data_IF_054132208745
#
_entry.id   IF_054132208745
#
_cell.length_a   1.000
_cell.length_b   1.000
_cell.length_c   1.000
_cell.angle_alpha   90.00
_cell.angle_beta   90.00
_cell.angle_gamma   90.00
#
_symmetry.space_group_name_H-M   'P 1'
#
loop_
_entity.id
_entity.type
_entity.pdbx_description
1 polymer ?
2 water ?
#
# COMPACT_ATOMS: atom_id res chain seq x y z
N UNK A 6 13.78 -18.46 7.04
CA UNK A 6 13.48 -17.06 6.64
C UNK A 6 14.58 -16.49 5.74
N UNK A 7 15.83 -16.63 6.16
CA UNK A 7 16.97 -16.13 5.39
C UNK A 7 18.27 -16.62 6.02
N UNK A 8 19.32 -16.74 5.21
CA UNK A 8 20.62 -17.20 5.68
C UNK A 8 21.43 -16.09 6.33
N UNK A 9 22.57 -16.46 6.91
CA UNK A 9 23.45 -15.48 7.54
C UNK A 9 24.00 -14.55 6.48
N UNK A 10 24.48 -15.15 5.39
CA UNK A 10 25.01 -14.38 4.27
C UNK A 10 23.91 -13.46 3.76
N UNK A 11 22.68 -13.96 3.80
CA UNK A 11 21.54 -13.18 3.35
C UNK A 11 21.41 -11.91 4.18
N UNK A 12 21.30 -12.08 5.50
CA UNK A 12 21.19 -10.95 6.41
C UNK A 12 22.36 -10.00 6.26
N UNK A 13 23.56 -10.55 6.12
CA UNK A 13 24.75 -9.72 5.97
C UNK A 13 24.61 -8.79 4.76
N UNK A 14 24.08 -9.32 3.67
CA UNK A 14 23.89 -8.54 2.45
C UNK A 14 22.87 -7.43 2.73
N UNK A 15 21.74 -7.80 3.32
CA UNK A 15 20.69 -6.83 3.63
C UNK A 15 21.22 -5.76 4.59
N UNK A 16 21.84 -6.18 5.68
CA UNK A 16 22.39 -5.25 6.66
C UNK A 16 23.38 -4.30 5.99
N UNK A 17 24.21 -4.83 5.11
CA UNK A 17 25.18 -4.00 4.41
C UNK A 17 24.47 -3.00 3.50
N UNK A 18 23.38 -3.44 2.88
CA UNK A 18 22.60 -2.59 1.99
C UNK A 18 21.90 -1.45 2.73
N UNK A 19 21.21 -1.79 3.82
CA UNK A 19 20.52 -0.78 4.61
C UNK A 19 21.52 0.27 5.11
N UNK A 20 22.74 -0.17 5.41
CA UNK A 20 23.78 0.73 5.90
C UNK A 20 24.21 1.66 4.78
N UNK A 21 24.26 1.12 3.56
CA UNK A 21 24.64 1.91 2.40
C UNK A 21 23.54 2.92 2.09
N UNK A 22 22.29 2.49 2.23
CA UNK A 22 21.16 3.37 1.97
C UNK A 22 21.15 4.51 2.98
N UNK A 23 21.26 4.20 4.26
CA UNK A 23 21.26 5.24 5.29
C UNK A 23 22.34 6.29 5.04
N UNK A 24 23.55 5.83 4.78
CA UNK A 24 24.66 6.75 4.56
C UNK A 24 24.51 7.58 3.29
N UNK A 25 23.90 6.99 2.27
CA UNK A 25 23.74 7.67 1.00
C UNK A 25 22.47 8.53 0.91
N UNK A 26 21.41 8.11 1.58
CA UNK A 26 20.15 8.86 1.55
C UNK A 26 20.41 10.25 2.10
N UNK A 27 21.28 10.32 3.11
CA UNK A 27 21.61 11.59 3.71
C UNK A 27 20.54 12.09 4.66
N UNK A 28 20.41 13.42 4.79
CA UNK A 28 19.42 14.03 5.68
C UNK A 28 18.00 13.86 5.15
N UNK A 29 17.09 13.49 6.05
CA UNK A 29 15.69 13.31 5.71
C UNK A 29 14.83 13.64 6.93
N UNK A 30 13.55 13.89 6.72
CA UNK A 30 12.67 14.23 7.82
C UNK A 30 11.73 13.12 8.27
N UNK A 31 12.20 11.88 8.23
CA UNK A 31 11.36 10.77 8.67
C UNK A 31 11.74 10.31 10.07
N UNK A 32 10.73 9.97 10.86
CA UNK A 32 10.97 9.46 12.20
C UNK A 32 11.51 8.05 11.98
N UNK A 33 12.09 7.46 13.02
CA UNK A 33 12.67 6.12 12.93
C UNK A 33 11.79 5.08 12.24
N UNK A 34 10.59 4.85 12.77
CA UNK A 34 9.69 3.86 12.18
C UNK A 34 9.32 4.17 10.72
N UNK A 35 9.05 5.44 10.45
CA UNK A 35 8.71 5.88 9.11
C UNK A 35 9.90 5.56 8.20
N UNK A 36 11.11 5.85 8.69
CA UNK A 36 12.32 5.59 7.92
C UNK A 36 12.51 4.11 7.58
N UNK A 37 12.05 3.22 8.45
CA UNK A 37 12.18 1.80 8.17
C UNK A 37 11.34 1.43 6.94
N UNK A 38 10.23 2.14 6.75
CA UNK A 38 9.40 1.89 5.59
C UNK A 38 10.07 2.48 4.34
N UNK A 39 10.42 3.76 4.40
CA UNK A 39 11.05 4.42 3.26
C UNK A 39 12.34 3.70 2.84
N UNK A 40 13.16 3.34 3.82
CA UNK A 40 14.42 2.65 3.54
C UNK A 40 14.17 1.33 2.81
N UNK A 41 13.07 0.67 3.16
CA UNK A 41 12.69 -0.60 2.55
C UNK A 41 12.33 -0.39 1.07
N UNK A 42 11.68 0.73 0.78
CA UNK A 42 11.29 1.03 -0.60
C UNK A 42 12.52 1.30 -1.47
N UNK A 43 13.46 2.08 -0.93
CA UNK A 43 14.68 2.39 -1.66
C UNK A 43 15.48 1.12 -1.89
N UNK A 44 15.35 0.17 -0.96
CA UNK A 44 16.07 -1.08 -1.04
C UNK A 44 15.51 -1.99 -2.13
N UNK A 45 14.21 -1.93 -2.37
CA UNK A 45 13.61 -2.76 -3.38
C UNK A 45 13.74 -2.16 -4.79
N UNK A 46 14.09 -0.88 -4.87
CA UNK A 46 14.19 -0.21 -6.15
C UNK A 46 15.54 0.41 -6.46
N UNK A 47 16.38 0.56 -5.45
CA UNK A 47 17.67 1.21 -5.64
C UNK A 47 17.38 2.62 -6.17
N UNK A 48 16.22 3.16 -5.80
CA UNK A 48 15.81 4.50 -6.24
C UNK A 48 15.63 5.45 -5.05
N UNK A 49 16.65 6.25 -4.78
CA UNK A 49 16.60 7.20 -3.67
C UNK A 49 15.51 8.25 -3.82
N UNK A 50 14.98 8.39 -5.02
CA UNK A 50 13.93 9.36 -5.25
C UNK A 50 12.77 9.11 -4.30
N UNK A 51 12.59 7.86 -3.88
CA UNK A 51 11.50 7.54 -2.97
C UNK A 51 11.66 8.21 -1.62
N UNK A 52 12.88 8.66 -1.32
CA UNK A 52 13.12 9.35 -0.06
C UNK A 52 12.37 10.67 -0.10
N UNK A 53 12.19 11.21 -1.31
CA UNK A 53 11.52 12.49 -1.49
C UNK A 53 10.04 12.45 -1.85
N UNK A 54 9.55 11.32 -2.37
CA UNK A 54 8.14 11.27 -2.76
C UNK A 54 7.25 10.41 -1.89
N UNK A 55 7.84 9.62 -1.01
CA UNK A 55 7.06 8.79 -0.12
C UNK A 55 6.52 9.67 1.01
N UNK A 56 5.20 9.72 1.12
CA UNK A 56 4.55 10.50 2.17
C UNK A 56 3.79 9.54 3.08
N UNK A 57 4.11 9.60 4.37
CA UNK A 57 3.48 8.73 5.34
C UNK A 57 2.67 9.52 6.37
N UNK A 58 1.40 9.17 6.48
CA UNK A 58 0.48 9.80 7.41
C UNK A 58 0.87 9.41 8.84
N UNK A 59 0.87 10.37 9.78
CA UNK A 59 1.23 10.12 11.18
C UNK A 59 0.63 8.85 11.79
N UNK A 60 -0.65 8.59 11.54
CA UNK A 60 -1.31 7.40 12.09
C UNK A 60 -1.21 6.17 11.19
N UNK A 61 -0.61 6.35 10.02
CA UNK A 61 -0.47 5.25 9.06
C UNK A 61 0.11 3.97 9.67
N UNK A 62 1.34 4.04 10.15
CA UNK A 62 1.96 2.85 10.73
C UNK A 62 1.14 2.28 11.89
N UNK A 63 0.59 3.14 12.76
CA UNK A 63 -0.21 2.67 13.89
C UNK A 63 -1.47 1.92 13.45
N UNK A 64 -2.25 2.53 12.56
CA UNK A 64 -3.48 1.90 12.08
C UNK A 64 -3.12 0.63 11.34
N UNK A 65 -2.00 0.67 10.63
CA UNK A 65 -1.59 -0.49 9.88
C UNK A 65 -1.37 -1.67 10.81
N UNK A 66 -0.54 -1.47 11.84
CA UNK A 66 -0.23 -2.52 12.80
C UNK A 66 -1.52 -3.06 13.41
N UNK A 67 -2.31 -2.14 13.97
CA UNK A 67 -3.56 -2.51 14.62
C UNK A 67 -4.45 -3.35 13.71
N UNK A 68 -4.60 -2.92 12.46
CA UNK A 68 -5.42 -3.64 11.49
C UNK A 68 -4.91 -5.07 11.27
N UNK A 69 -3.60 -5.21 11.06
CA UNK A 69 -3.02 -6.54 10.85
C UNK A 69 -3.28 -7.41 12.07
N UNK A 70 -3.00 -6.87 13.26
CA UNK A 70 -3.21 -7.61 14.51
C UNK A 70 -4.61 -8.21 14.57
N UNK A 71 -5.58 -7.47 14.02
CA UNK A 71 -6.97 -7.91 14.03
C UNK A 71 -7.32 -8.89 12.91
N UNK A 72 -6.33 -9.28 12.12
CA UNK A 72 -6.61 -10.20 11.03
C UNK A 72 -7.50 -9.54 9.99
N UNK A 73 -7.30 -8.24 9.81
CA UNK A 73 -8.08 -7.45 8.85
C UNK A 73 -7.88 -7.96 7.43
N UNK A 74 -8.79 -7.62 6.52
CA UNK A 74 -8.62 -8.08 5.14
C UNK A 74 -7.58 -7.20 4.44
N UNK A 75 -6.85 -7.79 3.51
CA UNK A 75 -5.87 -7.02 2.78
C UNK A 75 -6.29 -7.09 1.32
N UNK A 76 -6.79 -5.95 0.83
CA UNK A 76 -7.29 -5.83 -0.53
C UNK A 76 -6.23 -5.27 -1.47
N UNK A 77 -5.86 -6.09 -2.44
CA UNK A 77 -4.84 -5.72 -3.41
C UNK A 77 -5.41 -5.57 -4.81
N UNK A 78 -4.92 -4.56 -5.52
CA UNK A 78 -5.39 -4.29 -6.87
C UNK A 78 -4.81 -5.26 -7.89
N UNK A 79 -3.58 -5.71 -7.67
CA UNK A 79 -2.90 -6.61 -8.59
C UNK A 79 -2.41 -7.87 -7.88
N UNK A 80 -2.44 -8.98 -8.61
CA UNK A 80 -2.04 -10.28 -8.09
C UNK A 80 -0.58 -10.35 -7.63
N UNK A 81 0.31 -9.66 -8.33
CA UNK A 81 1.72 -9.68 -7.98
C UNK A 81 1.98 -9.26 -6.53
N UNK A 82 1.18 -8.32 -6.03
CA UNK A 82 1.35 -7.85 -4.66
C UNK A 82 1.18 -9.02 -3.71
N UNK A 83 0.09 -9.76 -3.88
CA UNK A 83 -0.16 -10.92 -3.03
C UNK A 83 1.02 -11.88 -3.14
N UNK A 84 1.42 -12.18 -4.37
CA UNK A 84 2.52 -13.09 -4.63
C UNK A 84 3.83 -12.69 -3.95
N UNK A 85 3.81 -11.54 -3.27
CA UNK A 85 5.00 -11.08 -2.57
C UNK A 85 4.85 -11.21 -1.06
N UNK A 86 3.62 -11.42 -0.61
CA UNK A 86 3.33 -11.56 0.81
C UNK A 86 3.33 -13.03 1.22
N UNK A 87 4.20 -13.40 2.14
CA UNK A 87 4.28 -14.79 2.60
C UNK A 87 3.15 -15.11 3.58
N UNK A 88 2.21 -15.99 3.16
CA UNK A 88 1.06 -16.42 3.96
C UNK A 88 1.42 -16.89 5.37
N UNK A 89 2.68 -17.28 5.55
CA UNK A 89 3.16 -17.74 6.84
C UNK A 89 3.02 -16.64 7.89
N UNK A 90 3.58 -15.47 7.59
CA UNK A 90 3.53 -14.33 8.50
C UNK A 90 2.12 -13.78 8.67
N UNK A 91 1.28 -13.94 7.65
CA UNK A 91 -0.09 -13.44 7.71
C UNK A 91 -1.02 -14.32 8.53
N UNK A 92 -0.77 -15.62 8.59
CA UNK A 92 -1.64 -16.50 9.36
C UNK A 92 -1.47 -16.21 10.85
N UNK A 93 -0.34 -15.62 11.20
CA UNK A 93 -0.07 -15.26 12.59
C UNK A 93 -1.21 -14.38 13.08
N UNK A 94 -1.70 -13.52 12.19
CA UNK A 94 -2.79 -12.61 12.53
C UNK A 94 -4.12 -13.08 11.97
N UNK A 95 -4.07 -13.88 10.91
CA UNK A 95 -5.29 -14.37 10.29
C UNK A 95 -5.80 -13.46 9.19
N UNK A 96 -4.98 -12.50 8.79
CA UNK A 96 -5.37 -11.57 7.73
C UNK A 96 -5.71 -12.36 6.48
N UNK A 97 -6.70 -11.88 5.74
CA UNK A 97 -7.09 -12.54 4.51
C UNK A 97 -6.86 -11.59 3.35
N UNK A 98 -6.17 -12.07 2.32
CA UNK A 98 -5.87 -11.26 1.16
C UNK A 98 -6.88 -11.49 0.05
N UNK A 99 -7.13 -10.45 -0.73
CA UNK A 99 -8.07 -10.54 -1.85
C UNK A 99 -7.58 -9.71 -3.03
N UNK A 100 -7.87 -10.20 -4.23
CA UNK A 100 -7.54 -9.52 -5.47
C UNK A 100 -8.52 -10.07 -6.50
N UNK A 101 -9.45 -9.24 -6.95
CA UNK A 101 -10.46 -9.68 -7.91
C UNK A 101 -10.20 -9.21 -9.34
N UNK A 102 -9.03 -8.62 -9.56
CA UNK A 102 -8.67 -8.10 -10.87
C UNK A 102 -8.90 -9.10 -12.00
N UNK A 103 -8.74 -10.39 -11.70
CA UNK A 103 -8.91 -11.44 -12.71
C UNK A 103 -10.18 -12.28 -12.64
N UNK A 104 -11.17 -11.86 -11.85
CA UNK A 104 -12.41 -12.63 -11.78
C UNK A 104 -13.26 -12.38 -13.03
N UNK A 105 -14.00 -13.40 -13.44
CA UNK A 105 -14.86 -13.30 -14.62
C UNK A 105 -15.83 -12.14 -14.50
N UNK A 106 -16.65 -12.16 -13.46
CA UNK A 106 -17.63 -11.10 -13.24
C UNK A 106 -17.01 -9.70 -13.31
N UNK A 107 -15.81 -9.55 -12.75
CA UNK A 107 -15.12 -8.26 -12.78
C UNK A 107 -14.75 -7.90 -14.21
N UNK A 108 -14.22 -8.88 -14.95
CA UNK A 108 -13.82 -8.68 -16.33
C UNK A 108 -15.00 -8.25 -17.21
N UNK A 109 -16.10 -8.98 -17.11
CA UNK A 109 -17.29 -8.68 -17.89
C UNK A 109 -17.89 -7.34 -17.50
N UNK A 110 -17.90 -7.06 -16.20
CA UNK A 110 -18.44 -5.79 -15.71
C UNK A 110 -17.61 -4.62 -16.22
N UNK A 111 -16.29 -4.79 -16.28
CA UNK A 111 -15.43 -3.72 -16.76
C UNK A 111 -15.73 -3.46 -18.24
N UNK A 112 -15.80 -4.54 -19.02
CA UNK A 112 -16.07 -4.44 -20.44
C UNK A 112 -17.45 -3.82 -20.67
N UNK A 113 -18.46 -4.38 -20.01
CA UNK A 113 -19.84 -3.90 -20.15
C UNK A 113 -20.04 -2.46 -19.70
N UNK A 114 -19.33 -2.04 -18.66
CA UNK A 114 -19.49 -0.69 -18.14
C UNK A 114 -18.48 0.33 -18.67
N UNK A 115 -17.68 -0.07 -19.65
CA UNK A 115 -16.67 0.82 -20.22
C UNK A 115 -15.82 1.42 -19.11
N UNK A 116 -15.21 0.56 -18.31
CA UNK A 116 -14.35 0.98 -17.21
C UNK A 116 -13.12 0.08 -17.22
N UNK A 117 -12.49 -0.09 -16.07
CA UNK A 117 -11.32 -0.95 -15.98
C UNK A 117 -11.61 -2.07 -15.00
N UNK A 118 -10.83 -3.14 -15.09
CA UNK A 118 -10.99 -4.28 -14.21
C UNK A 118 -10.58 -3.86 -12.79
N UNK A 119 -9.67 -2.90 -12.71
CA UNK A 119 -9.21 -2.40 -11.42
C UNK A 119 -10.36 -1.70 -10.70
N UNK A 120 -11.11 -0.90 -11.45
CA UNK A 120 -12.24 -0.17 -10.89
C UNK A 120 -13.35 -1.11 -10.44
N UNK A 121 -13.67 -2.10 -11.28
CA UNK A 121 -14.72 -3.05 -10.93
C UNK A 121 -14.22 -3.96 -9.82
N UNK A 122 -12.91 -4.17 -9.81
CA UNK A 122 -12.26 -4.99 -8.80
C UNK A 122 -12.50 -4.35 -7.43
N UNK A 123 -12.30 -3.04 -7.34
CA UNK A 123 -12.51 -2.31 -6.09
C UNK A 123 -13.99 -2.33 -5.70
N UNK A 124 -14.87 -2.12 -6.67
CA UNK A 124 -16.30 -2.13 -6.39
C UNK A 124 -16.72 -3.50 -5.86
N UNK A 125 -16.12 -4.56 -6.39
CA UNK A 125 -16.46 -5.90 -5.95
C UNK A 125 -16.08 -6.09 -4.48
N UNK A 126 -14.91 -5.59 -4.10
CA UNK A 126 -14.45 -5.71 -2.71
C UNK A 126 -15.45 -4.99 -1.80
N UNK A 127 -15.96 -3.86 -2.29
CA UNK A 127 -16.92 -3.07 -1.54
C UNK A 127 -18.25 -3.80 -1.42
N UNK A 128 -18.66 -4.46 -2.50
CA UNK A 128 -19.92 -5.18 -2.49
C UNK A 128 -19.85 -6.26 -1.42
N UNK A 129 -18.63 -6.58 -0.99
CA UNK A 129 -18.43 -7.58 0.03
C UNK A 129 -18.05 -6.99 1.39
N UNK A 130 -18.10 -5.66 1.49
CA UNK A 130 -17.77 -4.97 2.73
C UNK A 130 -16.31 -5.16 3.14
N UNK A 131 -15.46 -5.49 2.17
CA UNK A 131 -14.05 -5.73 2.45
C UNK A 131 -13.19 -4.48 2.57
N UNK A 132 -13.78 -3.30 2.40
CA UNK A 132 -13.01 -2.07 2.50
C UNK A 132 -13.01 -1.50 3.92
N UNK A 133 -14.07 -1.79 4.66
CA UNK A 133 -14.22 -1.33 6.03
C UNK A 133 -13.08 -1.83 6.92
N UNK A 134 -12.34 -0.89 7.49
CA UNK A 134 -11.23 -1.18 8.39
C UNK A 134 -10.18 -2.10 7.80
N UNK A 135 -10.05 -2.10 6.49
CA UNK A 135 -9.06 -2.96 5.86
C UNK A 135 -7.83 -2.16 5.47
N UNK A 136 -6.88 -2.85 4.87
CA UNK A 136 -5.67 -2.22 4.38
C UNK A 136 -5.81 -2.32 2.86
N UNK A 137 -5.98 -1.18 2.21
CA UNK A 137 -6.12 -1.14 0.76
C UNK A 137 -4.74 -0.93 0.14
N UNK A 138 -4.26 -1.94 -0.58
CA UNK A 138 -2.95 -1.89 -1.22
C UNK A 138 -3.10 -1.78 -2.73
N UNK A 139 -2.86 -0.57 -3.24
CA UNK A 139 -2.96 -0.30 -4.66
C UNK A 139 -1.55 -0.02 -5.16
N UNK A 140 -0.92 -1.05 -5.71
CA UNK A 140 0.44 -0.90 -6.16
C UNK A 140 0.59 -0.67 -7.65
N UNK A 141 -0.52 -0.69 -8.38
CA UNK A 141 -0.39 -0.48 -9.81
C UNK A 141 -1.41 0.41 -10.52
N UNK A 142 -2.69 0.07 -10.43
CA UNK A 142 -3.75 0.80 -11.11
C UNK A 142 -4.25 2.11 -10.49
N UNK A 143 -3.97 3.24 -11.15
CA UNK A 143 -4.41 4.54 -10.64
C UNK A 143 -5.93 4.62 -10.52
N UNK A 144 -6.66 4.00 -11.46
CA UNK A 144 -8.11 4.05 -11.40
C UNK A 144 -8.65 3.38 -10.15
N UNK A 145 -7.92 2.41 -9.61
CA UNK A 145 -8.36 1.74 -8.39
C UNK A 145 -8.25 2.72 -7.23
N UNK A 146 -7.22 3.56 -7.24
CA UNK A 146 -7.06 4.53 -6.17
C UNK A 146 -8.10 5.65 -6.28
N UNK A 147 -8.43 6.05 -7.50
CA UNK A 147 -9.43 7.10 -7.69
C UNK A 147 -10.80 6.60 -7.23
N UNK A 148 -11.06 5.31 -7.43
CA UNK A 148 -12.32 4.71 -7.03
C UNK A 148 -12.41 4.72 -5.50
N UNK A 149 -11.32 4.33 -4.84
CA UNK A 149 -11.31 4.33 -3.38
C UNK A 149 -11.61 5.75 -2.87
N UNK A 150 -11.05 6.76 -3.52
CA UNK A 150 -11.28 8.15 -3.14
C UNK A 150 -12.77 8.42 -3.28
N UNK A 151 -13.31 7.99 -4.41
CA UNK A 151 -14.72 8.17 -4.71
C UNK A 151 -15.61 7.50 -3.64
N UNK A 152 -15.24 6.30 -3.22
CA UNK A 152 -16.02 5.59 -2.22
C UNK A 152 -15.92 6.27 -0.85
N UNK A 153 -14.75 6.81 -0.53
CA UNK A 153 -14.58 7.50 0.75
C UNK A 153 -15.46 8.75 0.78
N UNK A 154 -15.39 9.50 -0.31
CA UNK A 154 -16.12 10.75 -0.47
C UNK A 154 -17.63 10.58 -0.55
N UNK A 155 -18.08 9.60 -1.33
CA UNK A 155 -19.51 9.36 -1.53
C UNK A 155 -20.16 8.29 -0.64
N UNK A 156 -19.44 7.20 -0.36
CA UNK A 156 -19.97 6.10 0.47
C UNK A 156 -19.52 6.18 1.92
N UNK A 157 -18.54 7.02 2.20
CA UNK A 157 -18.04 7.12 3.56
C UNK A 157 -17.33 5.86 4.05
N UNK A 158 -16.76 5.07 3.13
CA UNK A 158 -16.06 3.85 3.54
C UNK A 158 -14.90 4.21 4.45
N UNK A 159 -14.57 3.31 5.37
CA UNK A 159 -13.50 3.60 6.30
C UNK A 159 -12.44 2.52 6.41
N UNK A 160 -11.46 2.52 5.50
CA UNK A 160 -10.40 1.51 5.56
C UNK A 160 -9.46 1.91 6.69
N UNK A 161 -8.72 0.95 7.24
CA UNK A 161 -7.80 1.25 8.32
C UNK A 161 -6.60 2.00 7.74
N UNK A 162 -6.17 1.58 6.55
CA UNK A 162 -5.01 2.21 5.91
C UNK A 162 -5.02 2.07 4.39
N UNK A 163 -4.56 3.12 3.72
CA UNK A 163 -4.50 3.10 2.27
C UNK A 163 -3.05 3.19 1.83
N UNK A 164 -2.59 2.16 1.13
CA UNK A 164 -1.23 2.14 0.60
C UNK A 164 -1.45 2.44 -0.88
N UNK A 165 -1.37 3.73 -1.21
CA UNK A 165 -1.60 4.16 -2.57
C UNK A 165 -0.32 4.43 -3.32
N UNK A 166 0.20 3.41 -3.97
CA UNK A 166 1.44 3.57 -4.70
C UNK A 166 1.33 3.09 -6.14
N UNK A 167 0.26 3.49 -6.85
CA UNK A 167 0.12 3.05 -8.24
C UNK A 167 1.15 3.76 -9.13
N UNK A 168 1.55 3.10 -10.21
CA UNK A 168 2.52 3.70 -11.11
C UNK A 168 1.88 3.90 -12.46
N UNK A 169 2.18 5.03 -13.09
CA UNK A 169 1.60 5.30 -14.39
C UNK A 169 1.84 6.71 -14.89
N UNK A 170 1.50 6.94 -16.15
CA UNK A 170 1.68 8.23 -16.79
C UNK A 170 0.37 8.97 -17.04
N UNK A 171 -0.76 8.31 -16.82
CA UNK A 171 -2.02 8.98 -17.07
C UNK A 171 -2.71 9.58 -15.84
N UNK A 172 -3.06 8.75 -14.86
CA UNK A 172 -3.74 9.29 -13.68
C UNK A 172 -3.09 8.99 -12.33
N UNK A 173 -1.91 8.39 -12.36
CA UNK A 173 -1.20 8.04 -11.13
C UNK A 173 -1.02 9.24 -10.22
N UNK A 174 -0.34 10.26 -10.73
CA UNK A 174 -0.07 11.47 -9.99
C UNK A 174 -1.36 12.06 -9.42
N UNK A 175 -2.40 12.10 -10.24
CA UNK A 175 -3.69 12.66 -9.84
C UNK A 175 -4.38 11.83 -8.77
N UNK A 176 -4.39 10.51 -8.94
CA UNK A 176 -5.03 9.64 -7.96
C UNK A 176 -4.42 9.84 -6.56
N UNK A 177 -3.12 10.05 -6.49
CA UNK A 177 -2.49 10.25 -5.18
C UNK A 177 -2.85 11.61 -4.59
N UNK A 178 -2.90 12.62 -5.44
CA UNK A 178 -3.25 13.96 -5.00
C UNK A 178 -4.69 14.03 -4.50
N UNK A 179 -5.57 13.22 -5.08
CA UNK A 179 -6.97 13.22 -4.65
C UNK A 179 -7.11 12.72 -3.22
N UNK A 180 -6.18 11.88 -2.79
CA UNK A 180 -6.19 11.35 -1.43
C UNK A 180 -5.75 12.47 -0.48
N UNK A 181 -4.75 13.24 -0.89
CA UNK A 181 -4.27 14.35 -0.07
C UNK A 181 -5.32 15.46 0.04
N UNK A 182 -6.15 15.62 -0.99
CA UNK A 182 -7.20 16.63 -0.98
C UNK A 182 -8.26 16.28 0.07
N UNK A 183 -8.57 14.99 0.20
CA UNK A 183 -9.54 14.55 1.20
C UNK A 183 -9.11 15.01 2.58
N UNK A 184 -7.82 14.89 2.85
CA UNK A 184 -7.26 15.30 4.12
C UNK A 184 -7.19 16.82 4.19
N UNK A 185 -6.78 17.43 3.08
CA UNK A 185 -6.67 18.88 2.98
C UNK A 185 -7.99 19.54 3.37
N UNK A 186 -9.10 18.95 2.93
CA UNK A 186 -10.42 19.49 3.24
C UNK A 186 -11.03 18.88 4.50
N UNK A 187 -10.29 17.99 5.15
CA UNK A 187 -10.76 17.34 6.37
C UNK A 187 -12.11 16.64 6.19
N UNK A 188 -12.25 15.91 5.10
CA UNK A 188 -13.47 15.18 4.81
C UNK A 188 -13.36 13.84 5.53
N UNK A 189 -12.12 13.48 5.86
CA UNK A 189 -11.84 12.23 6.53
C UNK A 189 -10.37 12.21 6.94
N UNK A 190 -10.02 11.31 7.85
CA UNK A 190 -8.64 11.20 8.29
C UNK A 190 -8.11 9.79 8.08
N UNK A 191 -8.41 9.21 6.92
CA UNK A 191 -7.95 7.85 6.60
C UNK A 191 -6.43 7.85 6.43
N UNK A 192 -5.72 7.05 7.25
CA UNK A 192 -4.26 7.01 7.13
C UNK A 192 -3.82 6.54 5.75
N UNK A 193 -2.67 7.02 5.32
CA UNK A 193 -2.17 6.65 4.01
C UNK A 193 -0.66 6.61 3.92
N UNK A 194 -0.20 5.93 2.88
CA UNK A 194 1.21 5.83 2.55
C UNK A 194 1.20 5.98 1.03
N UNK A 195 1.76 7.08 0.55
CA UNK A 195 1.78 7.34 -0.89
C UNK A 195 3.17 7.68 -1.41
N UNK A 196 3.40 7.40 -2.68
CA UNK A 196 4.65 7.77 -3.32
C UNK A 196 4.13 8.73 -4.38
N UNK A 197 4.16 10.02 -4.05
CA UNK A 197 3.64 11.06 -4.94
C UNK A 197 4.26 11.06 -6.32
N UNK A 198 3.46 11.41 -7.32
CA UNK A 198 3.95 11.45 -8.68
C UNK A 198 3.50 10.25 -9.49
N UNK A 199 4.29 9.91 -10.50
CA UNK A 199 3.97 8.78 -11.37
C UNK A 199 4.60 7.48 -10.87
N UNK A 200 5.60 7.59 -10.01
CA UNK A 200 6.29 6.41 -9.51
C UNK A 200 5.54 5.61 -8.45
N UNK A 201 5.64 4.29 -8.58
CA UNK A 201 5.00 3.36 -7.68
C UNK A 201 5.30 1.97 -8.20
N UNK A 202 4.52 0.97 -7.79
CA UNK A 202 4.78 -0.38 -8.27
C UNK A 202 4.38 -1.44 -7.27
N UNK A 203 4.07 -2.63 -7.77
CA UNK A 203 3.67 -3.71 -6.89
C UNK A 203 4.80 -4.03 -5.91
N UNK A 204 6.04 -3.87 -6.36
CA UNK A 204 7.21 -4.12 -5.53
C UNK A 204 7.34 -3.07 -4.41
N UNK A 205 6.93 -1.84 -4.69
CA UNK A 205 6.98 -0.79 -3.68
C UNK A 205 5.94 -1.15 -2.61
N UNK A 206 4.77 -1.59 -3.07
CA UNK A 206 3.67 -1.96 -2.19
C UNK A 206 4.06 -3.13 -1.29
N UNK A 207 4.72 -4.14 -1.88
CA UNK A 207 5.12 -5.29 -1.09
C UNK A 207 6.16 -4.89 -0.06
N UNK A 208 7.08 -4.01 -0.45
CA UNK A 208 8.12 -3.54 0.46
C UNK A 208 7.50 -2.79 1.64
N UNK A 209 6.43 -2.04 1.38
CA UNK A 209 5.79 -1.30 2.46
C UNK A 209 5.09 -2.27 3.41
N UNK A 210 4.42 -3.27 2.87
CA UNK A 210 3.72 -4.26 3.68
C UNK A 210 4.70 -5.03 4.55
N UNK A 211 5.83 -5.40 3.98
CA UNK A 211 6.83 -6.12 4.74
C UNK A 211 7.43 -5.24 5.85
N UNK A 212 7.55 -3.94 5.59
CA UNK A 212 8.08 -3.04 6.62
C UNK A 212 7.07 -3.00 7.77
N UNK A 213 5.79 -2.94 7.43
CA UNK A 213 4.76 -2.92 8.45
C UNK A 213 4.78 -4.21 9.29
N UNK A 214 4.73 -5.36 8.62
CA UNK A 214 4.75 -6.64 9.31
C UNK A 214 5.97 -6.75 10.24
N UNK A 215 7.10 -6.21 9.80
CA UNK A 215 8.31 -6.21 10.61
C UNK A 215 8.13 -5.29 11.81
N UNK A 216 7.72 -4.04 11.56
CA UNK A 216 7.51 -3.08 12.63
C UNK A 216 6.55 -3.66 13.66
N UNK A 217 5.53 -4.36 13.18
CA UNK A 217 4.54 -4.98 14.05
C UNK A 217 5.25 -5.94 14.99
N UNK A 218 6.04 -6.84 14.41
CA UNK A 218 6.79 -7.82 15.19
C UNK A 218 7.76 -7.16 16.15
N UNK A 219 8.52 -6.18 15.64
CA UNK A 219 9.50 -5.47 16.45
C UNK A 219 8.86 -4.76 17.65
N UNK A 220 7.60 -4.36 17.52
CA UNK A 220 6.92 -3.69 18.62
C UNK A 220 6.73 -4.65 19.78
N UNK A 221 7.27 -5.86 19.62
CA UNK A 221 7.18 -6.87 20.65
C UNK A 221 8.56 -7.19 21.20
#
# INVERSE_FOLDING_TARGET
MNDMRQITNLGRNIENKSFSIIDEEAGPHSFAQEEWEVVRRIIHATADFDYKNITKIHPQAIDSGIQALKKGCPIVCDVQMILSGLNPERLKVYGCKTYCFISDEDVIENAKRKNSTRAIESIQKANSFNLLNESIIVIGNAPTALLEIEKLIRQEGIKPALIVGVPVGFVSAKESKESILKLEYYNVTSIPYILTMGRKGGSTIAVAILHALLLLSSKRGERLEHHHHHH
#
